data_IF_509575177861
#
_entry.id   IF_509575177861
#
_cell.length_a   1.000
_cell.length_b   1.000
_cell.length_c   1.000
_cell.angle_alpha   90.00
_cell.angle_beta   90.00
_cell.angle_gamma   90.00
#
_symmetry.space_group_name_H-M   'P 1'
#
loop_
_entity.id
_entity.type
_entity.pdbx_description
1 polymer ?
#
# COMPACT_ATOMS: atom_id res chain seq x y z
N UNK A 1 -12.25 9.89 12.70
CA UNK A 1 -11.33 9.43 13.70
C UNK A 1 -10.10 10.07 12.46
N UNK A 2 -8.91 10.54 12.92
CA UNK A 2 -7.60 11.01 12.36
C UNK A 2 -7.11 9.71 11.13
N UNK A 3 -7.15 9.97 9.70
CA UNK A 3 -6.29 9.40 8.95
C UNK A 3 -5.14 10.06 8.29
N UNK A 4 -3.72 9.37 7.86
CA UNK A 4 -3.54 7.75 8.02
C UNK A 4 -3.84 7.26 9.30
N UNK A 5 -3.83 6.18 9.53
CA UNK A 5 -3.94 5.53 11.10
C UNK A 5 -2.80 5.86 12.16
N UNK A 6 -1.63 5.74 11.62
CA UNK A 6 -0.06 6.31 11.77
C UNK A 6 0.12 7.37 12.20
N UNK A 7 -0.94 8.43 12.16
CA UNK A 7 -0.58 10.10 12.43
C UNK A 7 -1.84 10.48 13.83
N UNK A 8 -2.71 9.21 13.94
CA UNK A 8 -3.75 9.37 15.35
C UNK A 8 -3.22 9.21 16.50
N UNK A 9 -3.74 9.31 17.34
CA UNK A 9 -2.94 9.45 18.94
C UNK A 9 -2.74 8.20 19.60
N UNK A 10 -3.71 7.53 19.37
CA UNK A 10 -3.37 5.86 19.90
C UNK A 10 -2.10 5.02 18.65
N UNK A 11 -1.99 5.53 17.78
CA UNK A 11 -0.93 4.28 16.89
C UNK A 11 -0.13 5.36 17.77
N UNK A 12 0.16 6.51 18.00
CA UNK A 12 1.74 6.90 18.48
C UNK A 12 2.11 5.94 19.59
N UNK A 13 1.27 5.81 20.93
CA UNK A 13 1.61 5.26 22.07
C UNK A 13 1.61 3.91 21.49
N UNK A 14 1.15 3.09 20.43
CA UNK A 14 1.22 1.69 20.18
C UNK A 14 2.51 1.55 19.27
N UNK A 15 3.50 2.41 18.28
CA UNK A 15 4.51 2.76 17.55
C UNK A 15 5.43 3.01 19.03
N UNK A 16 5.28 3.64 20.02
CA UNK A 16 6.32 4.07 21.08
C UNK A 16 6.52 2.89 21.68
N UNK A 17 5.72 1.71 22.45
CA UNK A 17 5.78 0.76 22.37
C UNK A 17 6.74 -0.38 21.61
N UNK A 18 6.39 -0.42 20.26
CA UNK A 18 6.78 -0.98 19.42
C UNK A 18 8.37 -0.96 19.25
N UNK A 19 8.50 0.42 18.75
CA UNK A 19 10.31 0.80 19.27
C UNK A 19 10.74 0.50 20.10
N UNK A 20 10.26 0.64 21.60
CA UNK A 20 10.90 0.15 22.52
C UNK A 20 11.33 -1.48 22.46
N UNK A 21 10.66 -1.98 21.89
CA UNK A 21 10.99 -3.55 21.19
C UNK A 21 12.26 -3.60 20.44
N UNK A 22 13.12 -4.73 21.10
CA UNK A 22 14.47 -4.88 20.06
C UNK A 22 14.61 -4.79 18.97
N UNK A 23 13.50 -5.33 18.46
CA UNK A 23 13.35 -5.84 16.49
C UNK A 23 11.90 -5.62 16.19
N UNK A 24 11.50 -3.68 16.24
CA UNK A 24 10.22 -3.56 15.69
C UNK A 24 9.28 -3.73 14.35
N UNK A 25 10.70 -4.07 13.66
CA UNK A 25 9.95 -4.22 12.06
C UNK A 25 10.47 -5.08 11.47
N UNK A 26 9.93 -6.28 12.60
CA UNK A 26 10.13 -7.73 12.11
C UNK A 26 8.59 -8.03 12.52
N UNK A 27 7.86 -6.85 13.38
CA UNK A 27 6.51 -6.68 13.71
C UNK A 27 5.93 -6.00 12.26
N UNK A 28 4.80 -7.18 12.02
CA UNK A 28 4.06 -6.83 10.54
C UNK A 28 2.83 -6.09 11.51
N UNK A 29 2.06 -4.93 10.75
CA UNK A 29 0.60 -4.21 11.70
C UNK A 29 -0.43 -4.60 10.93
N UNK A 30 -1.40 -4.84 11.00
CA UNK A 30 -2.69 -5.22 10.58
C UNK A 30 -3.63 -4.30 10.85
N UNK A 31 -4.56 -3.29 10.68
CA UNK A 31 -5.73 -2.51 11.40
C UNK A 31 -7.04 -2.86 10.99
N UNK A 32 -7.63 -3.25 12.35
CA UNK A 32 -8.77 -3.38 11.99
C UNK A 32 -10.07 -2.64 12.21
N UNK A 33 -10.31 -2.33 11.15
CA UNK A 33 -11.62 -0.67 11.15
C UNK A 33 -12.76 -1.23 9.98
N UNK A 34 -13.60 -0.20 10.23
CA UNK A 34 -14.69 -0.13 9.55
C UNK A 34 -14.94 0.84 8.80
N UNK A 35 -15.30 0.82 7.11
CA UNK A 35 -15.68 -0.19 6.65
C UNK A 35 -14.91 -1.04 6.04
N UNK A 36 -13.70 -0.95 6.38
CA UNK A 36 -13.22 -1.59 5.08
C UNK A 36 -12.64 -3.02 5.74
N UNK A 37 -12.47 -3.51 6.92
CA UNK A 37 -12.60 -4.78 7.52
C UNK A 37 -11.23 -4.40 8.25
N UNK A 38 -10.39 -5.07 7.16
CA UNK A 38 -8.52 -4.83 7.27
C UNK A 38 -7.57 -3.87 6.57
N UNK A 39 -6.78 -3.30 6.88
CA UNK A 39 -5.81 -2.40 6.48
C UNK A 39 -4.35 -2.90 6.70
N UNK A 40 -3.36 -3.30 6.18
CA UNK A 40 -2.23 -3.89 6.26
C UNK A 40 -1.48 -2.01 6.26
N UNK A 41 -0.49 -2.27 7.41
CA UNK A 41 0.07 -0.65 7.76
C UNK A 41 0.53 -0.06 5.82
N UNK A 42 1.23 -1.06 5.12
CA UNK A 42 1.83 -0.45 3.89
C UNK A 42 0.67 0.27 3.33
N UNK A 43 -0.75 0.39 3.15
CA UNK A 43 -1.70 0.54 2.71
C UNK A 43 -2.48 1.53 2.98
N UNK A 44 -2.00 1.84 4.32
CA UNK A 44 -2.93 2.99 5.29
C UNK A 44 -2.73 4.47 4.25
N UNK A 45 -1.97 4.74 3.77
CA UNK A 45 -1.97 6.02 2.66
C UNK A 45 -2.81 6.27 1.43
N UNK A 46 -3.29 4.16 1.10
CA UNK A 46 -3.71 4.21 -0.38
C UNK A 46 -5.33 4.81 0.30
N UNK A 47 -5.98 5.11 -1.48
CA UNK A 47 -7.21 5.18 -1.42
C UNK A 47 -8.32 3.99 -1.20
N UNK A 48 -9.38 3.60 -0.45
CA UNK A 48 -9.60 4.82 0.25
C UNK A 48 -9.50 4.52 1.96
N UNK A 49 -8.54 3.69 2.34
CA UNK A 49 -8.14 3.61 3.66
C UNK A 49 -7.15 5.04 4.39
N UNK A 50 -6.92 5.65 3.61
CA UNK A 50 -6.40 7.05 3.70
C UNK A 50 -7.23 7.81 3.69
N UNK A 51 -8.21 8.04 3.33
CA UNK A 51 -8.97 9.18 2.59
C UNK A 51 -10.49 9.19 3.18
N UNK A 52 -11.21 7.66 3.56
CA UNK A 52 -12.43 7.74 3.79
C UNK A 52 -12.62 8.48 4.93
N UNK A 53 -14.52 9.20 5.09
CA UNK A 53 -14.56 10.04 6.70
C UNK A 53 -15.43 8.76 6.67
N UNK A 54 -15.69 8.18 7.71
CA UNK A 54 -17.16 7.64 8.25
C UNK A 54 -16.72 7.91 9.88
N UNK A 55 -18.01 8.19 10.56
CA UNK A 55 -17.92 8.25 11.98
C UNK A 55 -17.59 7.03 12.25
N UNK A 56 -17.12 6.58 13.32
CA UNK A 56 -17.12 4.81 14.01
C UNK A 56 -18.23 4.83 14.83
N UNK A 57 -19.72 3.92 14.56
CA UNK A 57 -20.49 4.02 15.57
C UNK A 57 -19.69 3.44 16.91
N UNK A 58 -19.74 3.66 17.94
CA UNK A 58 -19.18 2.76 19.09
C UNK A 58 -20.11 1.29 19.14
N UNK A 59 -20.38 0.57 18.23
CA UNK A 59 -21.28 -0.57 18.06
C UNK A 59 -20.28 -1.00 16.75
N UNK A 60 -20.55 -2.36 16.71
CA UNK A 60 -20.00 -3.21 15.42
C UNK A 60 -21.46 -4.35 15.01
N UNK A 61 -22.04 -4.20 14.10
CA UNK A 61 -23.29 -4.85 13.65
C UNK A 61 -22.25 -5.61 13.29
N UNK A 62 -23.48 -7.15 13.28
CA UNK A 62 -23.33 -8.43 12.71
C UNK A 62 -22.33 -8.46 11.33
N UNK A 63 -23.20 -8.11 10.60
CA UNK A 63 -22.43 -7.78 9.13
C UNK A 63 -20.46 -7.21 9.07
N UNK A 64 -20.45 -6.02 9.91
CA UNK A 64 -19.08 -5.92 9.95
C UNK A 64 -17.99 -6.39 10.58
N UNK A 65 -18.69 -7.27 11.65
CA UNK A 65 -18.15 -8.54 12.09
C UNK A 65 -17.68 -9.83 11.17
N UNK A 66 -18.88 -9.59 10.41
CA UNK A 66 -18.64 -11.22 9.39
C UNK A 66 -17.51 -10.66 8.34
N UNK A 67 -17.68 -9.54 7.64
CA UNK A 67 -17.07 -9.26 7.19
C UNK A 67 -15.23 -9.09 7.10
N UNK A 68 -15.24 -8.71 8.68
CA UNK A 68 -13.53 -8.63 9.24
C UNK A 68 -13.38 -10.23 9.57
N UNK A 69 -13.90 -11.23 9.56
CA UNK A 69 -13.40 -12.78 10.07
C UNK A 69 -13.54 -13.12 8.38
N UNK A 70 -13.97 -12.92 7.33
CA UNK A 70 -13.75 -13.18 5.90
C UNK A 70 -12.25 -12.64 5.52
N UNK A 71 -12.75 -11.63 5.85
CA UNK A 71 -11.08 -10.63 5.76
C UNK A 71 -9.74 -11.62 6.28
N UNK A 72 -9.92 -11.78 7.68
CA UNK A 72 -8.95 -12.05 8.21
C UNK A 72 -8.63 -13.36 7.59
N UNK A 73 -9.82 -14.86 7.55
CA UNK A 73 -9.35 -16.02 6.94
C UNK A 73 -8.75 -15.84 5.39
N UNK A 74 -9.04 -14.70 4.19
CA UNK A 74 -9.04 -14.45 3.23
C UNK A 74 -7.18 -14.35 3.34
N UNK A 75 -6.77 -13.18 4.29
CA UNK A 75 -5.70 -12.82 4.32
C UNK A 75 -4.17 -13.65 5.06
N UNK A 76 -4.97 -14.64 6.04
CA UNK A 76 -4.34 -15.35 6.42
C UNK A 76 -3.87 -16.92 5.67
N UNK A 77 -4.73 -16.90 4.43
CA UNK A 77 -4.91 -18.10 3.30
C UNK A 77 -3.56 -18.07 2.54
N UNK A 78 -2.88 -16.71 2.27
CA UNK A 78 -2.20 -15.64 1.69
C UNK A 78 -0.43 -15.51 2.80
N UNK A 79 -1.51 -14.87 3.90
CA UNK A 79 -0.27 -14.40 4.45
C UNK A 79 0.11 -15.35 5.62
N UNK A 80 1.35 -15.87 6.07
CA UNK A 80 1.80 -16.60 7.04
C UNK A 80 2.61 -15.98 8.18
N UNK A 81 1.75 -16.15 9.70
CA UNK A 81 2.13 -15.55 10.70
C UNK A 81 2.66 -16.41 11.56
N UNK A 82 3.83 -16.82 12.53
CA UNK A 82 4.41 -17.84 13.14
C UNK A 82 3.39 -17.50 14.89
N UNK A 83 3.11 -16.08 14.93
CA UNK A 83 2.50 -15.59 15.95
C UNK A 83 1.41 -14.35 15.80
N UNK A 84 0.26 -14.70 16.08
CA UNK A 84 -0.87 -13.20 16.23
C UNK A 84 -1.11 -12.39 17.50
N UNK A 85 -0.64 -11.07 17.74
CA UNK A 85 -1.29 -10.45 18.84
C UNK A 85 -2.02 -9.53 18.51
N UNK A 86 -3.72 -10.06 19.25
CA UNK A 86 -4.73 -8.91 18.82
C UNK A 86 -4.63 -7.71 20.72
N UNK A 87 -4.11 -6.37 19.87
CA UNK A 87 -3.87 -5.22 20.49
C UNK A 87 -5.13 -5.10 20.37
N UNK A 88 -6.57 -5.05 20.75
CA UNK A 88 -7.98 -4.88 20.10
C UNK A 88 -8.94 -4.86 21.50
N UNK A 89 -9.99 -3.88 21.35
CA UNK A 89 -11.10 -3.90 22.46
C UNK A 89 -11.94 -5.33 22.71
N UNK A 90 -12.33 -5.88 23.72
CA UNK A 90 -12.78 -7.37 23.83
C UNK A 90 -13.60 -7.68 22.82
N UNK A 91 -14.97 -6.93 22.50
CA UNK A 91 -15.60 -7.06 21.21
C UNK A 91 -14.86 -7.58 19.81
N UNK A 92 -14.11 -7.00 19.50
CA UNK A 92 -13.28 -6.79 18.36
C UNK A 92 -11.93 -8.30 18.30
N UNK A 93 -11.34 -8.41 19.67
CA UNK A 93 -10.86 -9.39 20.31
C UNK A 93 -10.83 -10.68 19.79
N UNK A 94 -12.84 -11.11 20.35
CA UNK A 94 -13.33 -12.16 20.24
C UNK A 94 -13.83 -12.63 18.81
N UNK A 95 -14.11 -11.21 17.80
CA UNK A 95 -14.41 -11.80 16.13
C UNK A 95 -12.88 -11.95 15.95
N UNK A 96 -11.75 -11.73 16.12
CA UNK A 96 -10.77 -12.30 15.67
C UNK A 96 -10.01 -13.29 16.08
N UNK A 97 -10.50 -13.92 17.51
CA UNK A 97 -10.31 -15.23 18.42
C UNK A 97 -10.72 -16.58 17.41
N UNK A 98 -12.39 -15.76 16.80
CA UNK A 98 -13.09 -16.84 16.06
C UNK A 98 -11.96 -17.61 14.78
N UNK A 99 -11.47 -16.28 14.00
CA UNK A 99 -10.85 -17.37 13.12
C UNK A 99 -9.46 -17.64 13.11
N UNK A 100 -8.62 -16.93 14.24
CA UNK A 100 -7.63 -17.22 15.19
C UNK A 100 -7.05 -17.83 16.63
N UNK A 101 -7.63 -18.94 16.55
CA UNK A 101 -7.75 -19.46 18.07
C UNK A 101 -6.63 -19.19 19.11
N UNK A 102 -5.57 -19.14 18.45
CA UNK A 102 -4.08 -19.10 19.37
C UNK A 102 -3.71 -17.84 19.20
N UNK A 103 -4.51 -16.63 18.99
CA UNK A 103 -4.40 -15.41 18.85
C UNK A 103 -3.95 -14.74 20.33
N UNK A 104 -2.98 -14.48 20.45
CA UNK A 104 -2.50 -13.52 22.01
C UNK A 104 -3.02 -12.11 22.11
N UNK A 105 -4.12 -12.06 23.09
CA UNK A 105 -5.03 -11.05 23.23
C UNK A 105 -3.77 -10.23 24.71
N UNK A 106 -4.01 -8.76 24.26
CA UNK A 106 -2.90 -7.81 25.17
C UNK A 106 -3.38 -6.81 25.39
N UNK A 107 -5.04 -6.36 25.31
CA UNK A 107 -5.73 -5.38 25.59
C UNK A 107 -6.67 -5.91 26.89
N UNK A 108 -5.89 -4.88 28.30
CA UNK A 108 -6.78 -5.07 29.18
C UNK A 108 -7.87 -4.16 29.43
N UNK A 109 -8.92 -4.05 29.18
CA UNK A 109 -9.96 -3.24 29.02
C UNK A 109 -10.07 -1.94 27.71
N UNK A 110 -8.90 -1.17 27.63
CA UNK A 110 -8.74 -0.11 26.91
C UNK A 110 -7.73 -0.29 26.10
N UNK A 111 -7.18 0.03 24.64
CA UNK A 111 -5.90 -0.73 23.93
C UNK A 111 -5.15 0.49 24.69
N UNK A 112 -5.15 1.82 24.62
CA UNK A 112 -3.97 3.23 25.20
C UNK A 112 -4.00 3.23 26.52
N UNK A 113 -4.67 1.90 27.69
CA UNK A 113 -4.35 2.03 28.74
C UNK A 113 -3.10 1.67 29.53
N UNK A 114 -2.84 2.30 30.52
CA UNK A 114 -1.12 2.07 30.85
C UNK A 114 -0.80 0.00 31.11
N UNK A 115 -1.60 -0.04 31.55
CA UNK A 115 -1.76 -1.98 31.83
C UNK A 115 -1.72 -2.96 30.27
N UNK A 116 -2.38 -2.09 29.15
CA UNK A 116 -2.63 -2.60 28.07
C UNK A 116 -1.10 -2.56 27.22
N UNK A 117 -0.92 -1.20 27.30
CA UNK A 117 0.42 -1.08 26.71
C UNK A 117 1.54 -1.51 27.47
N UNK A 118 1.83 -1.96 28.66
CA UNK A 118 2.93 -2.47 29.29
C UNK A 118 2.99 -3.76 29.13
N UNK A 119 1.38 -4.59 29.03
CA UNK A 119 1.38 -6.12 28.50
C UNK A 119 1.57 -6.16 27.38
N UNK A 120 1.57 -5.15 25.90
CA UNK A 120 1.73 -5.44 24.89
C UNK A 120 3.21 -5.43 24.68
N UNK A 121 3.88 -4.67 25.51
CA UNK A 121 5.64 -3.96 25.26
C UNK A 121 6.06 -5.82 25.97
N UNK A 122 5.67 -6.18 26.88
CA UNK A 122 5.86 -7.12 27.70
C UNK A 122 5.70 -8.94 26.12
N UNK A 123 5.01 -8.97 25.79
CA UNK A 123 4.56 -10.13 24.56
C UNK A 123 5.66 -9.81 23.38
N UNK A 124 5.76 -8.68 23.22
CA UNK A 124 6.06 -8.40 21.82
C UNK A 124 7.54 -8.46 22.24
N UNK A 125 8.63 -8.36 23.46
CA UNK A 125 9.83 -8.62 23.88
C UNK A 125 10.30 -9.85 23.44
N UNK A 126 8.76 -10.52 24.16
CA UNK A 126 9.00 -12.28 24.62
C UNK A 126 9.27 -12.75 23.08
N UNK A 127 8.13 -12.41 21.84
CA UNK A 127 8.08 -13.14 21.01
C UNK A 127 9.86 -12.09 19.62
N UNK A 128 9.41 -11.39 19.35
CA UNK A 128 10.19 -10.73 18.66
C UNK A 128 11.88 -10.94 18.59
N UNK A 129 12.47 -11.37 19.75
CA UNK A 129 13.65 -11.58 20.21
C UNK A 129 14.14 -13.07 19.52
N UNK A 130 13.11 -13.75 19.01
CA UNK A 130 12.94 -15.54 18.43
C UNK A 130 13.40 -14.89 16.53
N UNK A 131 13.72 -14.20 16.97
CA UNK A 131 13.95 -13.37 14.65
C UNK A 131 15.03 -12.78 14.55
N UNK A 132 15.42 -13.33 13.37
CA UNK A 132 16.51 -12.06 12.63
C UNK A 132 15.90 -10.84 12.78
N UNK A 133 17.23 -9.90 13.30
CA UNK A 133 17.03 -8.41 13.23
C UNK A 133 16.49 -7.37 12.09
N UNK A 134 15.72 -7.10 11.96
CA UNK A 134 14.97 -6.71 10.73
C UNK A 134 15.24 -5.00 10.39
N UNK A 135 16.19 -4.85 9.37
CA UNK A 135 16.59 -3.20 9.47
C UNK A 135 15.41 -2.55 9.38
N UNK A 136 15.67 -1.33 9.43
CA UNK A 136 14.50 -0.21 8.56
C UNK A 136 14.26 0.02 7.20
N UNK A 137 15.55 0.02 6.66
CA UNK A 137 15.83 -0.15 5.07
C UNK A 137 15.03 -1.20 4.88
N UNK A 138 14.74 -2.43 5.00
CA UNK A 138 14.33 -3.72 4.24
C UNK A 138 13.25 -3.40 4.90
N UNK A 139 12.59 -3.40 6.21
CA UNK A 139 11.23 -2.91 5.96
C UNK A 139 10.61 -2.20 5.29
N UNK A 140 11.05 -0.96 4.67
CA UNK A 140 10.71 0.11 3.91
C UNK A 140 10.84 -0.45 2.71
N UNK A 141 11.89 -1.51 2.06
CA UNK A 141 11.57 -2.18 1.00
C UNK A 141 10.58 -3.28 1.14
N UNK A 142 10.02 -3.77 2.01
CA UNK A 142 8.83 -4.67 1.58
C UNK A 142 7.59 -3.62 1.58
N UNK A 143 7.67 -2.12 2.65
CA UNK A 143 6.48 -1.30 2.56
C UNK A 143 6.02 -1.41 1.02
N UNK A 144 7.68 -0.70 -0.58
CA UNK A 144 7.27 -0.32 -1.45
C UNK A 144 7.16 -1.61 -2.24
N UNK A 145 7.28 -2.73 -2.18
CA UNK A 145 6.83 -4.12 -2.66
C UNK A 145 5.88 -4.47 -2.48
N UNK A 146 5.04 -4.40 -1.17
CA UNK A 146 3.65 -4.60 -1.22
C UNK A 146 2.37 -3.68 -1.72
N UNK A 147 3.46 -2.10 -2.20
CA UNK A 147 2.26 -1.20 -2.51
C UNK A 147 2.08 -1.08 -3.97
N UNK A 148 4.19 -1.82 -4.24
CA UNK A 148 3.74 -2.12 -6.12
C UNK A 148 3.08 -3.14 -6.70
N UNK A 149 3.08 -4.17 -5.85
CA UNK A 149 2.16 -5.71 -5.93
C UNK A 149 0.78 -4.96 -5.76
N UNK A 150 0.41 -4.22 -5.23
CA UNK A 150 -0.92 -3.08 -5.55
C UNK A 150 -1.32 -2.99 -6.84
N UNK A 151 -0.55 -1.94 -6.89
CA UNK A 151 -0.60 -1.12 -7.81
C UNK A 151 -0.21 -1.86 -9.36
N UNK A 152 0.43 -2.76 -9.46
CA UNK A 152 0.93 -3.37 -10.83
C UNK A 152 0.81 -4.89 -10.93
N UNK A 153 0.08 -5.66 -9.62
CA UNK A 153 0.46 -7.04 -9.33
C UNK A 153 1.17 -7.86 -9.17
N UNK A 154 1.25 -9.00 -8.35
CA UNK A 154 2.10 -9.68 -7.67
C UNK A 154 3.71 -9.47 -8.27
N UNK A 155 3.50 -10.14 -9.58
CA UNK A 155 4.76 -10.10 -10.48
C UNK A 155 5.15 -9.02 -11.02
N UNK A 156 4.54 -7.78 -11.52
CA UNK A 156 5.33 -6.85 -11.99
C UNK A 156 5.74 -6.24 -10.91
N UNK A 157 4.91 -6.02 -9.77
CA UNK A 157 5.54 -5.07 -8.25
C UNK A 157 6.41 -5.75 -7.39
N UNK A 158 6.88 -7.02 -7.50
CA UNK A 158 7.80 -7.81 -7.32
C UNK A 158 9.05 -7.70 -8.16
N UNK A 159 8.93 -7.71 -8.78
CA UNK A 159 10.15 -7.32 -10.63
C UNK A 159 10.71 -5.88 -10.48
N UNK A 160 9.39 -4.59 -10.22
CA UNK A 160 9.64 -3.13 -9.77
C UNK A 160 10.81 -2.99 -8.34
N UNK A 161 10.26 -4.00 -7.48
CA UNK A 161 10.87 -3.86 -6.38
C UNK A 161 11.48 -5.46 -5.95
N UNK A 162 12.36 -5.36 -6.43
CA UNK A 162 13.42 -6.52 -6.47
C UNK A 162 14.73 -6.41 -5.37
N UNK A 163 15.01 -7.64 -4.41
CA UNK A 163 15.90 -7.70 -3.18
C UNK A 163 17.18 -6.42 -3.49
N UNK A 164 17.23 -6.11 -4.54
CA UNK A 164 18.55 -5.64 -5.28
C UNK A 164 18.64 -3.59 -5.08
N UNK A 165 16.99 -3.50 -5.16
CA UNK A 165 16.39 -1.87 -4.83
C UNK A 165 16.65 -1.31 -3.55
N UNK A 166 17.73 -0.10 -3.87
CA UNK A 166 17.60 0.30 -2.45
C UNK A 166 16.68 1.20 -2.52
N UNK A 167 16.61 1.89 -0.53
CA UNK A 167 15.28 2.76 -0.29
C UNK A 167 16.34 3.97 0.43
N UNK A 168 15.89 5.10 -0.56
CA UNK A 168 16.49 6.37 0.51
C UNK A 168 15.26 7.46 0.48
N UNK A 169 15.48 8.07 2.20
CA UNK A 169 14.45 8.74 2.75
C UNK A 169 14.05 7.81 3.64
N UNK A 170 12.61 8.38 3.96
CA UNK A 170 11.72 7.81 5.09
C UNK A 170 10.28 7.15 4.65
N UNK A 171 9.23 6.75 5.30
CA UNK A 171 8.27 6.80 4.99
C UNK A 171 7.77 7.63 6.10
N UNK A 172 6.57 8.52 5.39
CA UNK A 172 5.99 8.39 4.26
C UNK A 172 6.13 8.15 2.78
N UNK A 173 7.42 9.15 2.50
CA UNK A 173 8.77 9.53 1.54
C UNK A 173 9.52 8.99 1.49
N UNK A 174 9.74 8.44 0.49
CA UNK A 174 11.28 7.55 -0.41
C UNK A 174 11.18 7.08 -1.92
N UNK A 175 12.38 6.97 -2.43
CA UNK A 175 12.44 6.51 -3.60
C UNK A 175 13.14 5.41 -3.37
N UNK A 176 12.73 4.23 -4.74
CA UNK A 176 13.63 3.32 -5.11
C UNK A 176 14.44 3.45 -5.79
N UNK A 177 15.54 2.74 -5.61
CA UNK A 177 16.90 3.15 -6.44
C UNK A 177 17.48 2.31 -6.87
N UNK A 178 17.73 1.61 -8.30
CA UNK A 178 17.88 0.02 -8.97
C UNK A 178 19.11 0.70 -9.59
N UNK A 179 20.55 0.06 -9.14
CA UNK A 179 21.75 0.10 -9.83
C UNK A 179 22.30 1.94 -9.88
N UNK A 180 22.03 3.23 -8.78
CA UNK A 180 22.56 3.62 -8.72
C UNK A 180 21.29 4.72 -9.03
N UNK A 181 19.93 4.69 -10.07
CA UNK A 181 19.04 5.37 -10.78
C UNK A 181 17.70 5.22 -10.26
N UNK A 182 17.07 6.03 -10.12
CA UNK A 182 15.53 6.28 -9.40
C UNK A 182 14.67 5.35 -10.17
N UNK A 183 14.20 4.63 -10.06
CA UNK A 183 12.99 4.02 -10.93
C UNK A 183 11.66 4.14 -10.27
N UNK A 184 11.87 4.61 -8.85
CA UNK A 184 10.15 5.21 -8.33
C UNK A 184 10.10 5.91 -7.26
N UNK A 185 9.21 6.54 -6.72
CA UNK A 185 8.92 7.79 -5.34
C UNK A 185 7.72 7.39 -4.89
N UNK A 186 7.67 7.02 -3.72
CA UNK A 186 6.35 6.89 -2.70
C UNK A 186 6.45 8.05 -2.44
N UNK A 187 5.10 8.93 -2.92
CA UNK A 187 4.56 10.17 -2.13
C UNK A 187 3.47 9.74 -0.89
N UNK A 188 3.64 10.41 0.04
CA UNK A 188 2.58 10.61 1.00
C UNK A 188 1.17 11.10 0.82
N UNK A 189 1.04 11.82 -0.49
CA UNK A 189 -0.16 12.54 -0.94
C UNK A 189 -1.15 11.64 -1.35
N UNK A 190 -0.34 10.61 -2.53
CA UNK A 190 -0.89 9.51 -3.38
C UNK A 190 -1.18 7.86 -2.30
N UNK A 191 -0.25 7.80 -1.41
CA UNK A 191 0.18 6.90 -1.04
C UNK A 191 0.31 5.61 -2.08
N UNK A 192 0.40 6.28 -3.30
CA UNK A 192 1.13 5.17 -3.87
C UNK A 192 2.49 5.29 -4.54
N UNK A 193 3.07 4.73 -6.03
CA UNK A 193 4.57 4.81 -5.99
C UNK A 193 4.20 6.04 -7.65
N UNK A 194 5.18 6.45 -7.89
CA UNK A 194 5.04 7.41 -9.16
C UNK A 194 6.54 6.65 -9.62
N UNK A 195 6.54 6.19 -11.27
CA UNK A 195 7.42 6.19 -11.98
C UNK A 195 8.24 6.97 -12.22
N UNK A 196 9.59 6.78 -12.55
CA UNK A 196 10.17 7.67 -13.12
C UNK A 196 10.36 6.57 -14.69
N UNK A 197 11.29 7.09 -15.61
CA UNK A 197 11.17 6.63 -16.98
C UNK A 197 11.63 4.76 -17.53
N UNK A 198 12.96 5.41 -15.79
CA UNK A 198 13.68 4.01 -15.99
C UNK A 198 12.37 2.92 -15.26
N UNK A 199 11.86 3.04 -14.25
CA UNK A 199 10.45 2.43 -13.63
C UNK A 199 9.23 2.04 -14.94
N UNK A 200 9.70 2.88 -15.77
CA UNK A 200 8.20 2.47 -16.68
C UNK A 200 8.69 1.23 -17.60
N UNK A 201 9.96 1.46 -17.52
CA UNK A 201 10.82 -0.03 -18.28
C UNK A 201 9.61 -1.51 -17.80
N UNK A 202 9.87 -0.95 -16.42
CA UNK A 202 9.10 -2.78 -16.06
C UNK A 202 7.68 -3.28 -16.53
N UNK A 203 7.05 -1.69 -16.70
CA UNK A 203 5.69 -2.22 -16.84
C UNK A 203 5.76 -2.34 -18.74
N UNK A 204 6.76 -1.66 -19.63
CA UNK A 204 6.42 -2.06 -20.94
C UNK A 204 7.29 -3.46 -20.74
N UNK A 205 7.77 -3.98 -20.18
CA UNK A 205 8.02 -5.17 -20.36
C UNK A 205 7.15 -6.37 -20.00
N UNK A 206 6.30 -5.77 -19.33
CA UNK A 206 5.30 -6.77 -18.76
C UNK A 206 3.81 -6.68 -19.62
N UNK A 207 3.83 -5.27 -20.59
CA UNK A 207 2.73 -5.44 -21.17
C UNK A 207 1.40 -5.10 -20.31
N UNK A 208 1.76 -3.80 -19.48
CA UNK A 208 1.02 -3.75 -18.60
C UNK A 208 0.90 -2.30 -17.80
N UNK A 209 -0.37 -1.28 -18.32
CA UNK A 209 -0.58 0.30 -18.21
C UNK A 209 -0.27 0.74 -19.61
N UNK A 210 -0.25 0.30 -20.62
CA UNK A 210 -0.08 0.54 -22.17
C UNK A 210 -0.77 2.22 -22.86
N UNK A 211 -0.40 3.04 -23.20
CA UNK A 211 -0.86 4.33 -23.52
C UNK A 211 -0.09 4.11 -24.79
N UNK A 212 -0.60 3.69 -26.25
CA UNK A 212 -0.25 4.32 -27.26
C UNK A 212 -0.65 5.91 -28.00
N UNK A 213 0.76 6.19 -28.46
CA UNK A 213 0.07 8.02 -29.04
C UNK A 213 0.52 7.57 -30.39
N UNK A 214 0.56 8.74 -31.20
CA UNK A 214 0.86 8.85 -32.89
C UNK A 214 2.18 9.26 -32.63
N UNK A 215 3.25 8.81 -33.47
CA UNK A 215 4.64 9.01 -33.69
C UNK A 215 4.70 10.46 -33.71
N UNK A 216 4.09 11.31 -34.62
CA UNK A 216 5.08 12.77 -34.67
C UNK A 216 3.76 13.26 -33.66
N UNK A 217 3.36 13.18 -32.58
CA UNK A 217 2.80 14.07 -31.21
C UNK A 217 3.78 14.07 -30.29
N UNK A 218 3.36 15.40 -29.61
CA UNK A 218 4.70 15.48 -28.74
C UNK A 218 4.27 15.86 -27.51
N UNK A 219 3.73 15.18 -26.62
CA UNK A 219 2.88 16.25 -25.87
C UNK A 219 4.18 16.53 -24.20
N UNK A 220 4.06 18.09 -23.53
CA UNK A 220 4.71 17.87 -22.83
C UNK A 220 3.88 18.48 -21.48
N UNK A 221 2.58 18.14 -21.37
CA UNK A 221 1.69 18.41 -20.32
C UNK A 221 0.93 17.27 -19.93
N UNK A 222 -0.26 17.35 -21.07
CA UNK A 222 -1.30 16.32 -20.39
C UNK A 222 -1.53 16.41 -22.24
N UNK A 223 -1.80 14.36 -22.21
CA UNK A 223 -2.53 13.48 -23.48
C UNK A 223 -4.04 13.56 -23.12
N UNK A 224 -4.46 14.48 -24.43
CA UNK A 224 -6.19 14.40 -24.29
C UNK A 224 -6.44 12.99 -24.93
N UNK A 225 -7.77 12.06 -24.97
CA UNK A 225 -8.05 11.38 -25.42
C UNK A 225 -8.19 10.95 -27.09
N UNK A 226 -8.07 12.51 -27.74
CA UNK A 226 -7.76 11.98 -29.25
C UNK A 226 -6.72 12.31 -29.38
N UNK A 227 -5.79 12.19 -29.01
CA UNK A 227 -4.27 11.81 -28.88
C UNK A 227 -4.05 10.40 -28.50
N UNK A 228 -4.98 9.69 -28.19
CA UNK A 228 -4.34 8.10 -27.71
C UNK A 228 -4.82 7.52 -29.10
N UNK A 229 -4.29 6.44 -29.27
CA UNK A 229 -4.65 5.27 -30.62
C UNK A 229 -5.13 4.18 -29.79
N UNK A 230 -4.85 3.74 -28.59
CA UNK A 230 -5.03 2.57 -27.79
C UNK A 230 -4.56 2.71 -26.67
N UNK A 231 -5.50 2.49 -25.47
CA UNK A 231 -5.04 2.22 -24.10
C UNK A 231 -5.58 0.62 -23.63
N UNK A 232 -4.38 -0.07 -22.91
CA UNK A 232 -5.05 -1.07 -22.15
C UNK A 232 -6.11 -0.97 -21.08
N UNK A 233 -7.42 -1.84 -21.30
CA UNK A 233 -8.63 -1.57 -20.81
C UNK A 233 -9.20 -1.53 -19.40
N UNK A 234 -7.83 -2.42 -18.70
CA UNK A 234 -7.68 -2.19 -17.45
C UNK A 234 -7.14 -1.32 -16.81
N UNK A 235 -6.54 -0.10 -17.48
CA UNK A 235 -6.27 1.05 -17.03
C UNK A 235 -7.54 1.84 -15.96
N UNK A 236 -7.27 2.26 -14.81
CA UNK A 236 -8.26 2.87 -14.31
C UNK A 236 -7.72 3.99 -13.60
N UNK A 237 -8.63 5.26 -13.28
CA UNK A 237 -8.14 6.72 -13.34
C UNK A 237 -7.71 6.49 -11.80
N UNK A 238 -6.29 7.21 -11.97
CA UNK A 238 -4.95 7.40 -10.65
C UNK A 238 -3.82 6.75 -11.02
N UNK A 239 -3.97 5.37 -12.01
CA UNK A 239 -2.70 4.42 -12.32
C UNK A 239 -2.05 5.13 -12.96
N UNK A 240 -0.64 4.24 -12.71
CA UNK A 240 0.31 4.38 -13.61
C UNK A 240 0.64 4.08 -14.60
N UNK A 241 1.11 4.56 -15.83
CA UNK A 241 0.77 4.34 -16.85
C UNK A 241 2.08 4.74 -17.66
N UNK A 242 2.42 4.18 -19.20
CA UNK A 242 3.74 4.12 -19.54
C UNK A 242 3.06 4.53 -21.20
N UNK A 243 3.52 5.56 -21.76
CA UNK A 243 2.82 6.24 -22.83
C UNK A 243 4.13 5.69 -24.29
N UNK A 244 3.47 5.05 -24.96
CA UNK A 244 4.64 4.33 -26.33
C UNK A 244 4.02 5.44 -27.38
N UNK A 245 5.36 5.84 -28.29
CA UNK A 245 5.35 5.69 -29.42
C UNK A 245 6.27 4.88 -30.08
N UNK A 246 5.56 4.17 -31.52
CA UNK A 246 6.17 2.75 -31.87
C UNK A 246 7.15 1.69 -31.18
N UNK A 247 6.26 1.25 -29.84
CA UNK A 247 6.09 0.38 -28.81
C UNK A 247 7.65 0.95 -28.16
N UNK A 248 8.23 2.39 -28.10
CA UNK A 248 9.22 2.85 -27.57
C UNK A 248 8.38 3.84 -26.55
N UNK A 249 9.44 3.50 -25.50
CA UNK A 249 9.02 4.15 -23.88
C UNK A 249 9.33 5.99 -24.26
N UNK A 250 8.07 6.84 -24.33
CA UNK A 250 8.24 8.41 -24.71
C UNK A 250 7.63 8.70 -23.12
N UNK A 251 7.08 8.60 -22.17
CA UNK A 251 6.68 9.23 -21.31
C UNK A 251 5.80 7.84 -20.24
N UNK A 252 5.81 8.70 -18.94
CA UNK A 252 5.19 8.14 -17.90
C UNK A 252 4.51 8.87 -17.01
N UNK A 253 3.05 8.71 -16.85
CA UNK A 253 2.31 9.33 -16.37
C UNK A 253 0.87 8.88 -15.21
N UNK A 254 -0.05 9.78 -14.93
CA UNK A 254 -1.10 9.25 -14.44
C UNK A 254 -2.41 9.16 -14.75
N UNK A 255 -3.27 8.39 -15.43
CA UNK A 255 -4.14 8.55 -15.90
C UNK A 255 -5.31 9.28 -15.46
N UNK A 256 -5.99 9.80 -16.35
CA UNK A 256 -7.33 10.54 -15.60
C UNK A 256 -8.65 10.16 -16.04
N UNK A 257 -8.82 8.84 -16.77
CA UNK A 257 -9.87 8.40 -17.34
C UNK A 257 -9.33 7.22 -17.22
N UNK A 258 -10.41 5.74 -17.45
CA UNK A 258 -10.20 4.42 -17.61
C UNK A 258 -9.61 4.03 -19.11
N UNK A 259 -9.31 2.95 -18.97
CA UNK A 259 -9.06 2.92 -20.69
C UNK A 259 -10.16 2.24 -21.46
N UNK A 260 -11.21 2.14 -21.39
CA UNK A 260 -12.27 2.26 -22.49
C UNK A 260 -12.46 3.58 -22.72
N UNK A 261 -12.89 4.63 -22.02
CA UNK A 261 -12.67 5.72 -21.87
C UNK A 261 -11.76 6.60 -23.05
N UNK A 262 -10.07 6.21 -22.88
CA UNK A 262 -9.44 6.52 -23.84
C UNK A 262 -9.33 5.97 -25.12
N UNK A 263 -9.76 4.65 -25.23
CA UNK A 263 -9.79 4.52 -26.53
C UNK A 263 -11.28 5.14 -27.13
N UNK A 264 -12.52 5.43 -26.48
CA UNK A 264 -13.72 5.97 -27.28
C UNK A 264 -13.72 7.60 -27.20
N UNK A 265 -13.39 8.35 -26.19
CA UNK A 265 -13.63 9.42 -26.11
C UNK A 265 -13.04 10.33 -27.09
N UNK A 266 -13.42 11.71 -27.70
CA UNK A 266 -12.74 12.31 -28.38
C UNK A 266 -12.52 13.53 -27.72
N UNK A 267 -12.83 13.94 -26.40
CA UNK A 267 -12.29 14.85 -25.24
C UNK A 267 -12.04 14.75 -23.96
N UNK A 268 -11.22 15.54 -23.17
CA UNK A 268 -10.74 15.04 -22.22
C UNK A 268 -9.41 15.05 -21.95
N UNK A 269 -8.75 14.75 -20.27
CA UNK A 269 -7.79 14.55 -19.96
C UNK A 269 -7.41 13.16 -20.18
N UNK A 270 -6.57 12.25 -20.75
CA UNK A 270 -6.36 10.73 -20.51
C UNK A 270 -5.22 10.47 -19.63
N UNK A 271 -3.89 11.38 -20.32
CA UNK A 271 -2.76 11.08 -18.86
C UNK A 271 -2.04 12.53 -18.61
N UNK A 272 -2.18 12.60 -17.44
CA UNK A 272 -0.93 13.68 -17.33
C UNK A 272 -0.01 13.03 -16.97
N UNK A 273 0.85 13.72 -18.03
CA UNK A 273 2.61 13.05 -17.89
C UNK A 273 3.04 13.91 -16.82
N UNK A 274 4.28 12.86 -16.44
CA UNK A 274 5.12 13.41 -15.26
C UNK A 274 6.63 13.18 -15.72
N UNK A 275 7.14 12.60 -16.62
CA UNK A 275 8.46 12.28 -17.17
C UNK A 275 8.41 12.06 -18.43
N UNK A 276 8.48 12.80 -19.58
CA UNK A 276 8.98 12.16 -20.88
C UNK A 276 10.83 12.07 -21.17
N UNK A 277 10.80 11.68 -22.05
CA UNK A 277 12.06 11.96 -22.61
C UNK A 277 12.41 13.28 -23.54
#
# INVERSE_FOLDING_TARGET
>A
AKKPYSSSKSHRFFRDVLRSSSNPWVVHEVIVTSPLGLVPRELELVYPAGKYDIPVTNRWYEDEKRMIQDMIECYLKVNKYDVVISHLPKELHDVVKEKVPDVVSTCTGHPTSQGSLSKLGEVLREHVNRYRHVKTRERLREVARCVAQYQFDEKVGSRLISDDVEIEGSYPSFKVIEDGKQVAMFSRERGLLSLTLRGGGTLVSAKKNMVFIDKDFQPKGSILSVGVEYADEDIRLEDEVVVLQKDELYAVGTARMNGEEMNEMKTGEAVRIRHHR
#
